data_IF_441303149084
#
_entry.id   IF_441303149084
#
_cell.length_a   1.000
_cell.length_b   1.000
_cell.length_c   1.000
_cell.angle_alpha   90.00
_cell.angle_beta   90.00
_cell.angle_gamma   90.00
#
_symmetry.space_group_name_H-M   'P 1'
#
loop_
_entity.id
_entity.type
_entity.pdbx_description
1 polymer ?
#
# COMPACT_ATOMS: atom_id res chain seq x y z
N UNK A 1 -28.88 -0.85 2.18
CA UNK A 1 -28.00 0.56 1.80
C UNK A 1 -26.93 0.74 2.42
N UNK A 2 -27.05 0.27 4.17
CA UNK A 2 -26.11 1.60 5.13
C UNK A 2 -24.43 0.41 5.24
N UNK A 3 -24.55 -0.84 4.97
CA UNK A 3 -23.39 -1.56 4.79
C UNK A 3 -22.35 -1.26 3.38
N UNK A 4 -22.88 -1.32 2.67
CA UNK A 4 -22.28 -0.43 0.88
C UNK A 4 -21.50 0.87 1.44
N UNK A 5 -22.32 1.82 2.17
CA UNK A 5 -21.44 3.08 2.52
C UNK A 5 -20.49 3.33 3.19
N UNK A 6 -20.81 2.13 4.45
CA UNK A 6 -19.60 1.96 5.52
C UNK A 6 -18.22 1.67 4.34
N UNK A 7 -18.99 0.39 3.84
CA UNK A 7 -17.40 -0.18 2.93
C UNK A 7 -16.68 0.96 2.17
N UNK A 8 -17.53 1.22 1.08
CA UNK A 8 -17.06 2.88 0.41
C UNK A 8 -15.73 4.05 1.20
N UNK A 9 -16.73 4.74 2.76
CA UNK A 9 -15.88 5.49 3.19
C UNK A 9 -14.47 4.67 3.59
N UNK A 10 -14.60 3.47 4.26
CA UNK A 10 -13.14 2.64 4.54
C UNK A 10 -12.10 2.30 3.57
N UNK A 11 -12.58 2.28 2.28
CA UNK A 11 -12.28 1.96 1.07
C UNK A 11 -11.35 3.35 0.96
N UNK A 12 -12.25 4.40 0.57
CA UNK A 12 -11.51 5.64 0.75
C UNK A 12 -10.61 6.12 1.12
N UNK A 13 -10.72 6.17 2.63
CA UNK A 13 -9.99 6.36 3.84
C UNK A 13 -8.48 5.47 3.82
N UNK A 14 -8.71 4.21 3.58
CA UNK A 14 -7.75 3.85 3.68
C UNK A 14 -6.55 3.93 1.80
N UNK A 15 -7.54 4.61 1.09
CA UNK A 15 -6.24 4.72 -0.57
C UNK A 15 -6.18 5.70 0.22
N UNK A 16 -6.65 7.42 0.70
CA UNK A 16 -5.71 8.18 0.95
C UNK A 16 -4.71 8.36 2.14
N UNK A 17 -4.60 6.89 2.94
CA UNK A 17 -3.34 6.24 3.55
C UNK A 17 -2.41 5.64 2.52
N UNK A 18 -2.79 4.84 1.41
CA UNK A 18 -1.98 4.21 0.67
C UNK A 18 -1.52 5.30 -0.25
N UNK A 19 -2.22 6.60 -0.68
CA UNK A 19 -2.08 7.65 -1.67
C UNK A 19 -0.27 8.16 -0.91
N UNK A 20 0.29 8.06 0.35
CA UNK A 20 1.20 8.67 0.72
C UNK A 20 2.22 8.32 0.65
N UNK A 21 2.07 6.80 -0.19
CA UNK A 21 3.31 5.68 -0.26
C UNK A 21 3.09 5.47 -1.90
N UNK A 22 2.46 5.42 -2.53
CA UNK A 22 1.69 5.36 -4.08
C UNK A 22 3.20 5.46 -4.89
N UNK A 23 3.20 6.91 -5.37
CA UNK A 23 4.23 7.28 -5.44
C UNK A 23 6.07 6.61 -5.75
N UNK A 24 6.08 6.43 -4.22
CA UNK A 24 7.59 6.09 -3.64
C UNK A 24 7.61 4.10 -3.82
N UNK A 25 6.46 3.61 -4.12
CA UNK A 25 5.90 2.47 -4.40
C UNK A 25 6.31 1.99 -6.12
N UNK A 26 5.46 3.22 -6.63
CA UNK A 26 5.35 2.48 -7.99
C UNK A 26 6.91 2.92 -8.63
N UNK A 27 7.65 4.20 -8.16
CA UNK A 27 9.21 4.31 -8.45
C UNK A 27 10.15 2.88 -8.39
N UNK A 28 9.98 2.66 -7.15
CA UNK A 28 10.55 1.36 -6.69
C UNK A 28 10.54 -0.03 -7.27
N UNK A 29 9.22 -0.23 -7.92
CA UNK A 29 8.51 -1.07 -8.70
C UNK A 29 9.43 -1.22 -10.00
N UNK A 30 9.45 0.48 -10.86
CA UNK A 30 10.18 0.71 -12.08
C UNK A 30 11.58 -0.12 -12.28
N UNK A 31 12.25 0.93 -10.62
CA UNK A 31 13.89 0.41 -10.70
C UNK A 31 14.16 -0.63 -10.99
N UNK A 32 13.19 -1.57 -9.46
CA UNK A 32 14.30 -3.31 -9.74
C UNK A 32 12.78 -4.14 -10.88
N UNK A 33 12.30 -3.46 -11.56
CA UNK A 33 11.60 -4.07 -13.28
C UNK A 33 12.71 -3.95 -14.03
N UNK A 34 13.61 -2.67 -14.12
CA UNK A 34 14.49 -2.51 -15.08
C UNK A 34 16.02 -3.50 -15.12
N UNK A 35 16.17 -3.80 -13.60
CA UNK A 35 17.46 -4.83 -13.59
C UNK A 35 17.24 -6.40 -14.02
N UNK A 36 15.88 -6.62 -14.67
CA UNK A 36 15.50 -7.75 -14.87
C UNK A 36 15.44 -9.26 -13.61
N UNK A 37 14.99 -8.37 -12.72
CA UNK A 37 14.68 -8.87 -11.26
C UNK A 37 13.14 -9.48 -11.14
N UNK A 38 12.90 -10.76 -10.79
CA UNK A 38 11.35 -11.47 -10.79
C UNK A 38 10.58 -10.77 -9.58
N UNK A 39 9.72 -10.70 -10.58
CA UNK A 39 8.58 -10.32 -9.60
C UNK A 39 7.94 -10.52 -8.45
N UNK A 40 8.76 -11.73 -7.56
CA UNK A 40 8.27 -11.99 -6.35
C UNK A 40 9.17 -11.01 -5.37
N UNK A 41 10.48 -10.78 -5.92
CA UNK A 41 11.90 -9.63 -4.72
C UNK A 41 11.13 -8.59 -5.03
N UNK A 42 10.35 -7.52 -5.94
CA UNK A 42 9.49 -6.25 -5.43
C UNK A 42 8.31 -6.62 -4.59
N UNK A 43 7.90 -7.65 -4.81
CA UNK A 43 6.64 -8.21 -3.43
C UNK A 43 7.20 -8.17 -1.97
N UNK A 44 8.30 -8.78 -2.31
CA UNK A 44 8.62 -9.02 -0.96
C UNK A 44 9.22 -7.98 -0.25
N UNK A 45 10.33 -7.29 -1.16
CA UNK A 45 10.50 -5.71 -0.61
C UNK A 45 9.61 -5.06 -0.38
N UNK A 46 8.83 -4.74 -0.83
CA UNK A 46 7.23 -4.49 -0.59
C UNK A 46 6.72 -4.04 0.59
N UNK A 47 6.28 -5.52 0.83
CA UNK A 47 5.37 -5.97 1.72
C UNK A 47 6.36 -5.49 3.13
N UNK A 48 7.51 -5.91 3.55
CA UNK A 48 8.45 -5.38 4.11
C UNK A 48 8.20 -3.63 4.85
N UNK A 49 8.82 -2.88 3.52
CA UNK A 49 8.40 -1.73 3.36
C UNK A 49 6.98 -0.95 4.30
N UNK A 50 5.92 -1.28 3.75
CA UNK A 50 4.55 -1.53 3.81
C UNK A 50 4.67 -1.56 5.51
N UNK A 51 5.16 -2.58 5.96
CA UNK A 51 4.88 -3.50 7.24
C UNK A 51 5.69 -2.20 8.35
N UNK A 52 6.90 -1.56 7.54
CA UNK A 52 8.22 -0.96 8.47
C UNK A 52 7.55 0.84 8.53
N UNK A 53 6.71 1.11 7.07
CA UNK A 53 6.08 2.26 7.57
C UNK A 53 4.63 2.28 8.24
N UNK A 54 4.03 1.14 8.34
CA UNK A 54 2.84 1.14 9.35
C UNK A 54 3.55 1.13 11.17
N UNK A 55 4.02 0.19 10.87
CA UNK A 55 4.63 0.29 12.64
C UNK A 55 5.67 1.75 13.05
N UNK A 56 6.04 2.52 11.79
CA UNK A 56 6.18 3.70 11.80
C UNK A 56 5.20 4.73 12.28
N UNK A 57 4.09 4.61 12.36
CA UNK A 57 2.57 4.86 12.57
C UNK A 57 2.25 4.76 13.66
N UNK A 58 2.74 3.77 13.99
CA UNK A 58 2.48 2.82 15.79
C UNK A 58 2.83 3.64 16.43
N UNK A 59 4.51 4.05 16.47
CA UNK A 59 6.18 4.22 17.31
C UNK A 59 6.92 5.45 17.27
N UNK A 60 6.54 6.13 16.19
CA UNK A 60 6.52 7.43 15.92
C UNK A 60 4.82 8.34 16.41
N UNK A 61 5.16 9.42 16.88
CA UNK A 61 4.41 10.44 17.56
C UNK A 61 2.97 10.65 16.84
N UNK A 62 2.93 9.95 15.64
CA UNK A 62 1.67 10.54 14.94
C UNK A 62 0.89 9.23 14.74
N UNK A 63 0.29 9.64 16.17
CA UNK A 63 -0.72 8.33 16.96
C UNK A 63 -1.60 9.45 16.13
N UNK A 64 -2.04 10.90 16.12
CA UNK A 64 -3.20 10.84 15.84
C UNK A 64 -3.88 10.49 14.40
N UNK A 65 -2.85 9.99 13.71
CA UNK A 65 -3.47 9.73 12.33
C UNK A 65 -4.04 8.08 12.07
N UNK A 66 -3.42 7.42 13.33
CA UNK A 66 -3.70 5.99 13.44
C UNK A 66 -5.25 5.72 13.78
N UNK A 67 -5.07 6.94 15.23
CA UNK A 67 -6.51 7.22 15.78
C UNK A 67 -7.41 7.85 14.90
N UNK A 68 -7.36 8.58 13.76
CA UNK A 68 -7.94 9.33 12.94
C UNK A 68 -9.12 7.35 12.25
N UNK A 69 -7.90 6.43 12.05
CA UNK A 69 -8.38 5.39 11.10
C UNK A 69 -9.46 4.46 12.33
N UNK A 70 -8.64 4.22 13.37
CA UNK A 70 -9.07 3.43 14.45
C UNK A 70 -10.91 4.17 14.65
N UNK A 71 -10.85 5.18 14.69
CA UNK A 71 -12.26 5.95 14.70
C UNK A 71 -13.42 5.82 13.99
N UNK A 72 -12.65 5.39 12.77
CA UNK A 72 -13.82 5.03 11.82
C UNK A 72 -13.93 3.44 11.61
N UNK A 73 -13.53 2.74 12.47
CA UNK A 73 -13.29 1.42 12.67
C UNK A 73 -12.39 0.63 11.81
N UNK A 74 -11.18 0.77 11.29
CA UNK A 74 -9.97 0.55 10.51
C UNK A 74 -8.70 0.14 11.51
N UNK A 75 -9.03 -1.60 11.11
CA UNK A 75 -7.60 -1.50 12.32
C UNK A 75 -6.97 -1.79 11.02
N UNK A 76 -5.38 -1.34 11.81
CA UNK A 76 -4.39 -1.61 11.52
C UNK A 76 -3.66 -2.86 10.38
N UNK A 77 -4.10 -3.93 10.85
CA UNK A 77 -4.41 -5.16 9.53
C UNK A 77 -5.11 -4.90 8.22
N UNK A 78 -5.82 -4.31 8.74
CA UNK A 78 -6.89 -3.98 7.43
C UNK A 78 -6.40 -3.14 6.78
N UNK A 79 -5.76 -1.83 7.17
CA UNK A 79 -4.71 -1.35 6.44
C UNK A 79 -3.86 -1.64 5.62
N UNK A 80 -3.10 -2.54 6.37
CA UNK A 80 -2.20 -3.77 6.19
C UNK A 80 -2.15 -4.26 4.59
N UNK A 81 -3.18 -5.09 5.16
CA UNK A 81 -3.97 -6.24 3.59
C UNK A 81 -4.46 -5.22 2.56
N UNK A 82 -4.87 -3.98 2.73
CA UNK A 82 -5.59 -2.81 1.86
C UNK A 82 -3.97 -2.18 0.78
N UNK A 83 -3.56 -2.14 2.02
CA UNK A 83 -2.17 -1.80 1.13
C UNK A 83 -1.33 -2.55 0.57
N UNK A 84 -1.21 -3.88 0.61
CA UNK A 84 -0.49 -4.73 -0.12
C UNK A 84 -1.66 -5.03 -1.43
N UNK A 85 -2.85 -5.39 -0.93
CA UNK A 85 -3.59 -5.90 -1.87
C UNK A 85 -3.81 -4.46 -3.40
N UNK A 86 -3.81 -3.06 -3.15
CA UNK A 86 -3.73 -1.83 -3.84
C UNK A 86 -2.33 -2.09 -4.48
N UNK A 87 -1.30 -2.15 -3.77
CA UNK A 87 0.40 -2.00 -3.97
C UNK A 87 0.36 -3.42 -5.47
N UNK A 88 0.38 -4.37 -4.94
CA UNK A 88 0.25 -5.47 -5.94
C UNK A 88 -0.47 -5.55 -6.95
N UNK A 89 -1.67 -4.78 -7.28
CA UNK A 89 -2.02 -4.59 -8.61
C UNK A 89 -1.42 -3.44 -9.63
N UNK A 90 -0.85 -2.61 -8.51
CA UNK A 90 -0.19 -1.43 -9.23
C UNK A 90 1.20 -2.02 -9.61
N UNK A 91 1.69 -2.83 -8.66
CA UNK A 91 2.88 -3.66 -9.33
C UNK A 91 3.10 -4.22 -10.38
N UNK A 92 1.85 -5.00 -10.47
CA UNK A 92 1.76 -6.42 -12.11
C UNK A 92 1.68 -5.08 -12.95
N UNK A 93 1.18 -4.04 -12.93
CA UNK A 93 0.68 -3.16 -14.19
C UNK A 93 2.06 -2.41 -14.27
N UNK A 94 2.68 -1.88 -13.51
CA UNK A 94 4.14 -1.55 -13.89
C UNK A 94 4.99 -2.55 -14.10
N UNK A 95 5.32 -3.99 -13.99
CA UNK A 95 5.93 -4.98 -14.11
C UNK A 95 5.76 -4.62 -15.72
N UNK A 96 4.58 -5.70 -15.55
CA UNK A 96 4.57 -6.16 -17.08
C UNK A 96 4.56 -4.75 -18.17
N UNK A 97 4.40 -3.46 -18.31
CA UNK A 97 4.90 -2.38 -19.09
C UNK A 97 5.81 -2.18 -19.07
N UNK A 98 7.12 -2.33 -17.99
CA UNK A 98 8.37 -2.45 -18.30
C UNK A 98 9.10 -3.35 -18.77
N UNK A 99 8.58 -5.01 -18.53
CA UNK A 99 9.45 -5.62 -18.91
C UNK A 99 8.76 -6.18 -20.75
N UNK A 100 7.44 -5.42 -21.08
CA UNK A 100 7.17 -5.66 -22.45
C UNK A 100 7.82 -4.51 -22.99
N UNK A 101 8.53 -3.62 -22.55
CA UNK A 101 9.11 -2.24 -23.43
C UNK A 101 10.99 -2.52 -23.49
N UNK A 102 11.57 -4.18 -22.73
CA UNK A 102 12.84 -4.37 -22.84
C UNK A 102 12.92 -5.43 -23.20
#
# INVERSE_FOLDING_TARGET
>A
MHFLSALTLKSRLSFLFYRKILVAMAILTALIALTGSPFEVIWIMKIVLIGLVLLSYEYVDKQDNLVFYKNFGITPVFLFAFCCFADSILSLLIFKTVRSLL
#
